data_IF_102671901244
#
_entry.id   IF_102671901244
#
_cell.length_a   1.000
_cell.length_b   1.000
_cell.length_c   1.000
_cell.angle_alpha   90.00
_cell.angle_beta   90.00
_cell.angle_gamma   90.00
#
_symmetry.space_group_name_H-M   'P 1'
#
loop_
_entity.id
_entity.type
_entity.pdbx_description
1 polymer ?
#
# COMPACT_ATOMS: atom_id res chain seq x y z
N UNK A 1 15.75 -16.40 -0.91
CA UNK A 1 14.87 -16.42 -0.31
C UNK A 1 15.98 -15.42 0.87
N UNK A 2 17.07 -15.79 1.11
CA UNK A 2 17.91 -15.19 2.19
C UNK A 2 18.34 -13.87 1.61
N UNK A 3 18.78 -13.87 0.43
CA UNK A 3 19.03 -12.82 0.11
C UNK A 3 17.82 -11.83 -0.27
N UNK A 4 16.86 -11.74 -0.91
CA UNK A 4 15.53 -10.95 -0.66
C UNK A 4 15.47 -10.35 0.81
N UNK A 5 15.36 -11.30 1.67
CA UNK A 5 15.67 -10.56 3.13
C UNK A 5 16.75 -9.56 3.45
N UNK A 6 18.00 -10.15 3.13
CA UNK A 6 19.45 -9.21 3.27
C UNK A 6 19.11 -7.50 2.31
N UNK A 7 18.60 -7.48 1.19
CA UNK A 7 18.73 -6.21 0.43
C UNK A 7 17.52 -6.03 0.80
N UNK A 8 16.41 -6.39 1.65
CA UNK A 8 15.18 -5.32 2.07
C UNK A 8 15.63 -4.70 3.60
N UNK A 9 16.18 -5.89 4.49
CA UNK A 9 17.25 -5.78 5.77
C UNK A 9 18.07 -3.96 5.54
N UNK A 10 18.75 -4.15 4.56
CA UNK A 10 19.46 -2.68 4.67
C UNK A 10 18.74 -1.28 4.49
N UNK A 11 17.42 -1.62 4.06
CA UNK A 11 16.51 -0.01 3.98
C UNK A 11 15.52 0.01 5.20
N UNK A 12 15.18 -0.89 5.50
CA UNK A 12 14.18 -0.88 7.15
C UNK A 12 14.27 -0.29 8.35
N UNK A 13 15.36 0.03 8.30
CA UNK A 13 16.46 1.22 9.56
C UNK A 13 15.35 2.35 9.26
N UNK A 14 15.01 2.89 8.55
CA UNK A 14 14.13 3.99 7.89
C UNK A 14 12.50 3.78 7.92
N UNK A 15 12.28 2.42 7.70
CA UNK A 15 10.99 2.43 7.35
C UNK A 15 10.20 1.51 8.70
N UNK A 16 8.99 2.45 8.93
CA UNK A 16 7.62 1.40 10.34
C UNK A 16 7.24 0.68 9.30
N UNK A 17 6.92 -0.42 9.89
CA UNK A 17 5.92 -1.20 9.51
C UNK A 17 4.60 -0.97 10.18
N UNK A 18 3.32 -0.68 9.95
CA UNK A 18 2.70 -0.18 10.79
C UNK A 18 1.77 -1.55 10.56
N UNK A 19 0.91 -2.18 11.92
CA UNK A 19 0.64 -3.22 11.52
C UNK A 19 -1.41 -2.63 11.68
N UNK A 20 -1.86 -3.17 10.93
CA UNK A 20 -3.19 -3.05 10.48
C UNK A 20 -4.30 -4.27 11.08
N UNK A 21 -4.93 -3.86 11.62
CA UNK A 21 -6.03 -4.65 12.49
C UNK A 21 -7.07 -5.46 11.58
N UNK A 22 -6.90 -7.22 11.74
CA UNK A 22 -7.87 -7.46 10.93
C UNK A 22 -9.32 -7.48 10.83
N UNK A 23 -10.18 -6.72 11.57
CA UNK A 23 -10.98 -6.17 11.84
C UNK A 23 -11.39 -5.43 11.02
N UNK A 24 -10.26 -3.86 11.38
CA UNK A 24 -10.55 -2.67 9.93
C UNK A 24 -10.16 -3.64 8.59
N UNK A 25 -9.55 -4.08 8.23
CA UNK A 25 -9.56 -4.69 7.15
C UNK A 25 -11.03 -5.27 6.70
N UNK A 26 -11.65 -6.29 7.49
CA UNK A 26 -12.69 -7.12 6.63
C UNK A 26 -14.23 -5.95 6.43
N UNK A 27 -14.00 -4.85 7.85
CA UNK A 27 -15.24 -3.89 7.99
C UNK A 27 -15.07 -3.05 6.50
N UNK A 28 -13.94 -2.72 6.25
CA UNK A 28 -13.66 -2.09 5.27
C UNK A 28 -13.52 -2.36 3.65
N UNK A 29 -13.10 -3.55 3.26
CA UNK A 29 -12.69 -4.25 2.13
C UNK A 29 -13.90 -4.08 1.12
N UNK A 30 -15.15 -4.22 1.88
CA UNK A 30 -16.26 -4.44 0.90
C UNK A 30 -16.46 -2.89 -0.14
N UNK A 31 -16.39 -1.55 1.03
CA UNK A 31 -16.33 -0.43 0.53
C UNK A 31 -15.41 -0.06 -0.90
N UNK A 32 -13.71 -0.49 -0.57
CA UNK A 32 -12.90 -0.48 -1.39
C UNK A 32 -13.02 -1.62 -2.66
N UNK A 33 -13.31 -2.91 -2.33
CA UNK A 33 -13.36 -3.71 -3.54
C UNK A 33 -14.34 -2.79 -4.48
N UNK A 34 -15.20 -2.32 -4.45
CA UNK A 34 -16.31 -1.19 -5.22
C UNK A 34 -15.15 -0.74 -6.60
N UNK A 35 -13.50 -0.35 -6.28
CA UNK A 35 -12.67 0.30 -7.75
C UNK A 35 -12.37 -1.09 -8.14
N UNK A 36 -12.80 -2.65 -8.06
CA UNK A 36 -12.26 -3.11 -9.38
C UNK A 36 -10.96 -3.36 -9.16
N UNK A 37 -10.58 -3.15 -7.80
CA UNK A 37 -9.06 -3.80 -7.64
C UNK A 37 -8.29 -4.89 -7.50
N UNK A 38 -7.24 -5.88 -7.06
CA UNK A 38 -7.09 -6.85 -6.76
C UNK A 38 -6.83 -6.39 -4.96
N UNK A 39 -7.47 -7.58 -4.67
CA UNK A 39 -7.44 -7.40 -2.99
C UNK A 39 -6.49 -7.35 -2.14
N UNK A 40 -4.99 -7.48 -3.06
CA UNK A 40 -4.09 -6.90 -2.01
C UNK A 40 -3.92 -5.23 -2.18
N UNK A 41 -4.45 -4.93 -3.35
CA UNK A 41 -4.67 -2.95 -3.44
C UNK A 41 -5.23 -2.58 -2.65
N UNK A 42 -6.84 -3.65 -2.32
CA UNK A 42 -7.79 -2.98 -1.53
C UNK A 42 -7.10 -3.02 -0.32
N UNK A 43 -6.89 -3.77 0.02
CA UNK A 43 -6.25 -3.97 1.38
C UNK A 43 -4.89 -2.74 1.96
N UNK A 44 -4.20 -1.94 0.58
CA UNK A 44 -3.56 -1.15 0.95
C UNK A 44 -4.51 0.33 0.79
N UNK A 45 -5.61 0.40 0.81
CA UNK A 45 -6.39 1.63 0.36
C UNK A 45 -7.26 1.60 1.82
N UNK A 46 -7.39 0.27 2.20
CA UNK A 46 -7.91 0.58 3.40
C UNK A 46 -6.99 0.85 4.31
N UNK A 47 -5.69 -0.18 4.50
CA UNK A 47 -4.92 0.29 5.44
C UNK A 47 -5.02 2.01 5.26
N UNK A 48 -4.27 2.41 4.73
CA UNK A 48 -4.34 4.08 3.70
C UNK A 48 -5.55 5.20 4.94
N UNK A 49 -6.80 4.53 4.06
CA UNK A 49 -7.94 5.17 5.34
C UNK A 49 -8.05 4.94 6.51
N UNK A 50 -7.31 4.09 7.17
CA UNK A 50 -7.21 4.21 8.71
C UNK A 50 -6.44 4.63 9.04
N UNK A 51 -5.12 4.85 8.37
CA UNK A 51 -4.02 5.57 8.95
C UNK A 51 -4.11 6.80 8.87
N UNK A 52 -5.17 7.50 7.82
CA UNK A 52 -5.58 9.17 7.46
C UNK A 52 -4.35 9.36 6.46
N UNK A 53 -3.72 7.67 5.59
CA UNK A 53 -2.43 8.25 4.88
C UNK A 53 -3.20 8.59 3.30
N UNK A 54 -2.82 9.64 2.69
CA UNK A 54 -2.84 9.92 1.46
C UNK A 54 -1.66 9.97 0.02
N UNK A 55 -0.87 9.65 1.07
CA UNK A 55 0.51 9.51 0.06
C UNK A 55 0.89 7.91 -0.19
N UNK A 56 1.40 7.33 -1.29
CA UNK A 56 1.60 6.62 -2.07
C UNK A 56 2.82 6.27 -2.48
N UNK A 57 3.45 5.65 -2.77
CA UNK A 57 5.16 5.02 -3.50
C UNK A 57 4.57 3.96 -4.33
N UNK A 58 4.20 4.41 -5.68
CA UNK A 58 3.76 3.00 -6.33
C UNK A 58 4.23 3.51 -7.91
N UNK A 59 4.29 2.41 -9.04
CA UNK A 59 4.31 2.50 -9.82
C UNK A 59 2.91 1.62 -10.52
N UNK A 60 2.42 1.35 -9.91
CA UNK A 60 1.03 0.22 -9.85
C UNK A 60 -0.49 1.81 -10.15
N UNK A 61 -0.79 1.60 -11.32
CA UNK A 61 -1.61 2.53 -12.72
C UNK A 61 -2.70 2.26 -12.20
N UNK A 62 -3.50 1.17 -11.25
CA UNK A 62 -4.54 0.97 -10.44
C UNK A 62 -4.85 1.98 -9.22
N UNK A 63 -3.78 2.35 -8.69
CA UNK A 63 -4.07 3.46 -7.87
C UNK A 63 -4.51 4.86 -8.10
N UNK A 64 -3.71 5.23 -9.22
CA UNK A 64 -4.42 6.79 -10.41
C UNK A 64 -6.00 6.59 -10.48
N UNK A 65 -6.44 5.88 -10.79
CA UNK A 65 -8.10 5.82 -10.44
C UNK A 65 -8.26 5.96 -8.93
N UNK A 66 -7.78 6.57 -7.64
CA UNK A 66 -8.17 6.67 -6.51
C UNK A 66 -7.63 8.59 -6.52
N UNK A 67 -8.67 9.21 -6.76
CA UNK A 67 -9.27 10.39 -6.54
C UNK A 67 -8.40 11.53 -5.10
N UNK A 68 -8.31 10.74 -4.33
CA UNK A 68 -8.36 11.14 -2.83
C UNK A 68 -6.21 11.15 -2.90
N UNK A 69 -5.68 10.23 -3.38
CA UNK A 69 -4.15 9.93 -3.48
C UNK A 69 -3.67 10.54 -4.27
N UNK A 70 -2.45 10.90 -3.53
CA UNK A 70 -1.09 11.63 -4.40
C UNK A 70 0.09 10.37 -4.75
N UNK A 71 0.23 10.54 -5.72
CA UNK A 71 0.81 9.29 -6.25
C UNK A 71 2.14 9.46 -6.68
N UNK A 72 3.06 9.11 -5.89
CA UNK A 72 4.81 9.61 -6.49
C UNK A 72 5.54 7.98 -6.62
N UNK A 73 5.84 8.50 -8.23
CA UNK A 73 6.17 7.25 -8.89
C UNK A 73 7.78 7.27 -8.99
N UNK A 74 8.22 5.91 -8.27
CA UNK A 74 9.36 5.83 -8.02
C UNK A 74 10.54 5.57 -9.18
N UNK A 75 11.19 6.05 -9.61
CA UNK A 75 12.27 6.32 -10.73
C UNK A 75 12.99 4.85 -10.40
N UNK A 76 12.69 3.91 -11.29
CA UNK A 76 13.46 2.55 -11.49
C UNK A 76 14.84 2.60 -12.04
N UNK A 77 15.92 3.07 -11.52
CA UNK A 77 17.34 2.71 -11.80
C UNK A 77 17.63 1.35 -12.68
N UNK A 78 17.60 0.66 -13.64
CA UNK A 78 18.36 -0.15 -13.96
C UNK A 78 19.53 -0.40 -13.42
#
# INVERSE_FOLDING_TARGET
MKDILKAVSTSIETLRIIEVPPNILLEHFPKFHAYGMLPNDVQHLVAMNYLNINEIATNDADFAKISHLHIWKPISTN
#
